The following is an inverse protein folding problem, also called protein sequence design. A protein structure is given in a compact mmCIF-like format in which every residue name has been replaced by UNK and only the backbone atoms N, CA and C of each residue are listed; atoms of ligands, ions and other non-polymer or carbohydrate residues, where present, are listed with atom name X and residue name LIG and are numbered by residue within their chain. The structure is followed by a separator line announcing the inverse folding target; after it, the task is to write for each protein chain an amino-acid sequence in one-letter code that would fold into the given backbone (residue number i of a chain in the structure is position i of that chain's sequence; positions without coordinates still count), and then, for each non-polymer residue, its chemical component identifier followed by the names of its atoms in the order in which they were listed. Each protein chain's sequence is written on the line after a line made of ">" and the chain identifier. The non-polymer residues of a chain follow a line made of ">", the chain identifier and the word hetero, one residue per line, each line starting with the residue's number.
data_IF_664106120217
#
_entry.id   IF_664106120217
#
_cell.length_a   1.000
_cell.length_b   1.000
_cell.length_c   1.000
_cell.angle_alpha   90.00
_cell.angle_beta   90.00
_cell.angle_gamma   90.00
#
_symmetry.space_group_name_H-M   'P 1'
#
loop_
_entity.id
_entity.type
_entity.pdbx_description
1 polymer ?
#
# COMPACT_ATOMS: atom_id res chain seq x y z
N UNK A 1 -16.11 -23.13 5.69
CA UNK A 1 -14.52 -22.89 5.50
C UNK A 1 -13.69 -23.75 6.11
N UNK A 2 -12.76 -24.22 5.02
CA UNK A 2 -11.70 -25.69 5.64
C UNK A 2 -10.75 -24.37 6.83
N UNK A 3 -10.27 -24.51 7.91
CA UNK A 3 -9.68 -24.21 8.64
C UNK A 3 -8.25 -25.26 8.34
N UNK A 4 -7.04 -24.50 7.83
CA UNK A 4 -5.67 -25.51 7.89
C UNK A 4 -4.63 -25.01 9.09
N UNK A 5 -4.77 -25.59 10.03
CA UNK A 5 -4.37 -25.02 11.46
C UNK A 5 -2.86 -25.78 11.28
N UNK A 6 -1.50 -24.78 11.49
CA UNK A 6 -0.27 -25.10 11.34
C UNK A 6 0.43 -24.93 12.96
N UNK A 7 -0.58 -24.69 13.61
CA UNK A 7 -0.02 -24.20 14.84
C UNK A 7 1.12 -25.09 15.31
N UNK A 8 2.17 -25.92 14.95
CA UNK A 8 3.16 -26.49 15.60
C UNK A 8 4.16 -26.86 14.98
N UNK A 9 4.30 -26.20 13.43
CA UNK A 9 5.44 -26.09 12.34
C UNK A 9 5.64 -24.94 12.42
N UNK A 10 7.29 -25.03 12.39
CA UNK A 10 8.12 -23.51 12.00
C UNK A 10 8.60 -23.43 10.64
N UNK A 11 8.86 -22.25 9.88
CA UNK A 11 9.29 -22.02 8.57
C UNK A 11 8.29 -23.25 7.68
N UNK A 12 6.96 -22.71 7.39
CA UNK A 12 6.49 -23.35 6.23
C UNK A 12 5.62 -22.74 5.34
N UNK A 13 5.64 -23.64 4.19
CA UNK A 13 5.20 -23.15 2.75
C UNK A 13 3.91 -24.09 2.56
N UNK A 14 2.88 -22.81 2.50
CA UNK A 14 1.50 -23.19 2.72
C UNK A 14 1.10 -22.73 1.15
N UNK A 15 -0.22 -23.58 0.65
CA UNK A 15 -0.90 -22.92 -0.61
C UNK A 15 -1.92 -23.20 -0.53
N UNK A 16 -3.32 -21.66 -0.61
CA UNK A 16 -4.76 -21.81 -0.22
C UNK A 16 -5.32 -21.57 -1.49
N UNK A 17 -6.32 -21.86 -1.81
CA UNK A 17 -7.34 -21.93 -2.76
C UNK A 17 -8.74 -20.73 -2.42
N UNK A 18 -9.65 -21.40 -1.81
CA UNK A 18 -10.59 -20.55 -1.67
C UNK A 18 -11.53 -20.88 -0.50
N UNK A 19 -11.46 -20.21 0.00
CA UNK A 19 -12.25 -19.61 1.67
C UNK A 19 -11.51 -20.19 2.89
N UNK A 20 -10.45 -19.83 3.01
CA UNK A 20 -9.50 -20.79 3.49
C UNK A 20 -8.96 -20.22 4.86
N UNK A 21 -8.97 -20.34 5.72
CA UNK A 21 -8.21 -19.81 6.80
C UNK A 21 -7.05 -20.72 7.28
N UNK A 22 -6.18 -19.99 7.24
CA UNK A 22 -4.25 -20.50 7.17
C UNK A 22 -3.50 -19.30 8.30
N UNK A 23 -3.57 -20.07 9.34
CA UNK A 23 -2.95 -19.89 10.73
C UNK A 23 -1.49 -20.47 10.69
N UNK A 24 -0.23 -19.56 10.54
CA UNK A 24 0.88 -20.09 10.33
C UNK A 24 1.69 -19.85 12.18
N UNK A 25 2.74 -21.05 12.29
CA UNK A 25 2.96 -20.93 13.93
C UNK A 25 3.86 -19.65 13.82
N UNK A 26 4.83 -19.90 15.10
CA UNK A 26 6.80 -18.81 14.96
C UNK A 26 7.38 -19.68 14.11
N UNK A 27 7.83 -18.48 13.44
CA UNK A 27 9.36 -19.22 12.42
C UNK A 27 9.02 -18.27 11.53
N UNK A 28 9.98 -18.07 9.97
CA UNK A 28 9.96 -17.19 8.67
C UNK A 28 8.99 -18.08 8.00
N UNK A 29 7.66 -17.93 8.13
CA UNK A 29 6.46 -18.95 7.33
C UNK A 29 6.51 -18.15 5.71
N UNK A 30 6.03 -18.61 4.96
CA UNK A 30 5.79 -18.45 3.49
C UNK A 30 4.48 -18.84 3.18
N UNK A 31 3.47 -17.91 3.21
CA UNK A 31 1.83 -18.27 2.54
C UNK A 31 1.58 -17.91 1.83
N UNK A 32 0.87 -18.42 0.59
CA UNK A 32 0.59 -18.18 -0.82
C UNK A 32 -0.88 -18.63 -1.08
N UNK A 33 -1.90 -17.98 -1.74
CA UNK A 33 -3.19 -18.48 -1.80
C UNK A 33 -3.76 -17.19 -2.29
N UNK A 34 -5.10 -17.38 -2.34
CA UNK A 34 -6.58 -16.93 -2.81
C UNK A 34 -6.32 -16.77 -4.85
N UNK A 35 -7.65 -17.32 -4.60
CA UNK A 35 -8.13 -17.41 -6.20
C UNK A 35 -9.51 -16.52 -6.49
N UNK A 36 -9.53 -16.22 -7.87
CA UNK A 36 -10.66 -15.14 -8.07
C UNK A 36 -11.70 -15.86 -7.76
N UNK A 37 -12.78 -14.54 -7.38
CA UNK A 37 -13.76 -15.18 -6.36
C UNK A 37 -13.31 -15.47 -5.04
N UNK A 38 -12.55 -16.43 -4.57
CA UNK A 38 -11.67 -16.63 -3.43
C UNK A 38 -11.56 -15.44 -2.76
N UNK A 39 -11.16 -15.94 -1.34
CA UNK A 39 -10.72 -15.22 -0.13
C UNK A 39 -9.98 -16.27 1.06
N UNK A 40 -8.51 -15.36 1.08
CA UNK A 40 -7.80 -16.35 2.14
C UNK A 40 -7.26 -15.33 3.55
N UNK A 41 -7.68 -15.68 4.47
CA UNK A 41 -7.44 -15.35 6.24
C UNK A 41 -6.17 -16.10 6.46
N UNK A 42 -5.11 -15.19 6.19
CA UNK A 42 -3.81 -15.22 6.71
C UNK A 42 -3.33 -14.76 7.86
N UNK A 43 -2.81 -15.37 8.88
CA UNK A 43 -2.55 -15.16 10.22
C UNK A 43 -1.10 -15.90 10.52
N UNK A 44 0.45 -14.91 10.79
CA UNK A 44 1.16 -15.05 11.32
C UNK A 44 1.18 -14.88 13.06
N UNK A 45 1.99 -15.81 13.95
CA UNK A 45 2.18 -15.59 15.00
C UNK A 45 3.29 -14.61 15.49
N UNK A 46 4.51 -15.41 14.91
CA UNK A 46 5.40 -14.55 14.78
C UNK A 46 6.47 -15.20 14.16
N UNK A 47 7.90 -13.58 13.38
CA UNK A 47 8.85 -14.45 12.68
C UNK A 47 8.89 -13.25 11.29
N UNK A 48 9.55 -13.38 10.59
CA UNK A 48 9.64 -12.65 9.67
C UNK A 48 9.14 -13.34 8.09
N UNK A 49 7.59 -13.31 8.03
CA UNK A 49 6.87 -14.12 7.12
C UNK A 49 6.30 -13.37 5.94
N UNK A 50 5.99 -14.26 4.93
CA UNK A 50 5.99 -14.08 3.52
C UNK A 50 4.52 -14.33 3.40
N UNK A 51 3.67 -13.39 2.83
CA UNK A 51 2.04 -13.25 2.67
C UNK A 51 2.07 -12.90 1.20
N UNK A 52 1.50 -13.90 0.27
CA UNK A 52 0.92 -13.71 -0.97
C UNK A 52 -0.59 -13.78 -1.54
N UNK A 53 -0.85 -12.77 -1.28
CA UNK A 53 -2.48 -12.64 -2.09
C UNK A 53 -2.58 -13.18 -3.54
N UNK A 54 -2.82 -13.69 -4.00
CA UNK A 54 -2.93 -13.16 -5.22
C UNK A 54 -4.43 -13.39 -6.41
N UNK A 55 -5.81 -13.56 -5.14
CA UNK A 55 -6.83 -12.87 -6.21
C UNK A 55 -7.86 -12.69 -4.48
N UNK A 56 -9.14 -12.65 -5.43
CA UNK A 56 -9.91 -12.56 -4.41
C UNK A 56 -9.97 -11.14 -3.57
N UNK A 57 -11.77 -11.21 -2.90
CA UNK A 57 -12.61 -9.78 -2.82
C UNK A 57 -12.71 -10.00 -1.51
N UNK A 58 -12.00 -10.55 -0.65
CA UNK A 58 -12.78 -10.38 1.01
C UNK A 58 -11.33 -10.95 1.69
N UNK A 59 -9.62 -10.70 1.14
CA UNK A 59 -8.59 -11.32 1.64
C UNK A 59 -9.01 -10.78 3.19
N UNK A 60 -7.84 -11.24 4.00
CA UNK A 60 -7.62 -10.71 5.51
C UNK A 60 -6.04 -11.52 5.52
N UNK A 61 -4.59 -10.72 5.65
CA UNK A 61 -3.46 -10.73 6.28
C UNK A 61 -3.00 -9.84 7.42
N UNK A 62 -2.85 -11.03 8.00
CA UNK A 62 -1.99 -10.24 10.07
C UNK A 62 -1.19 -10.67 10.03
N UNK A 63 0.58 -9.99 9.54
CA UNK A 63 1.82 -10.74 10.05
C UNK A 63 1.96 -10.82 11.46
N UNK A 64 1.33 -10.09 12.43
CA UNK A 64 1.43 -9.59 13.70
C UNK A 64 2.20 -9.51 14.10
N UNK A 65 3.76 -10.62 14.49
CA UNK A 65 5.11 -10.11 15.19
C UNK A 65 5.64 -10.81 14.05
N UNK A 66 7.31 -9.45 14.16
CA UNK A 66 8.49 -10.07 13.33
C UNK A 66 8.02 -9.07 11.61
N UNK A 67 9.16 -8.74 11.00
CA UNK A 67 9.18 -8.02 9.81
C UNK A 67 8.73 -9.13 8.79
N UNK A 68 7.64 -8.42 8.34
CA UNK A 68 6.76 -9.47 7.38
C UNK A 68 6.37 -8.54 6.07
N UNK A 69 6.93 -9.43 4.97
CA UNK A 69 6.58 -9.14 3.48
C UNK A 69 5.14 -9.37 2.69
N UNK A 70 4.35 -8.33 2.73
CA UNK A 70 2.47 -9.01 2.78
C UNK A 70 2.47 -8.55 0.75
N UNK A 71 2.03 -9.08 0.19
CA UNK A 71 1.70 -9.02 -1.27
C UNK A 71 0.70 -8.54 -1.78
N UNK A 72 -0.13 -7.92 -2.09
CA UNK A 72 -1.50 -7.58 -2.99
C UNK A 72 -1.18 -8.37 -4.60
N UNK A 73 -1.27 -9.05 -5.27
CA UNK A 73 -0.91 -8.91 -6.24
C UNK A 73 -2.42 -9.41 -7.63
N UNK A 74 -2.09 -8.91 -8.74
CA UNK A 74 -3.40 -8.55 -9.82
C UNK A 74 -3.38 -10.22 -10.53
N UNK A 75 -4.46 -10.51 -10.39
CA UNK A 75 -5.32 -11.65 -11.33
C UNK A 75 -5.32 -11.40 -12.69
N UNK A 76 -4.90 -11.78 -13.79
CA UNK A 76 -5.79 -12.03 -15.09
C UNK A 76 -6.86 -11.64 -15.51
N UNK A 77 -8.03 -12.27 -14.50
CA UNK A 77 -9.51 -12.13 -14.36
C UNK A 77 -9.99 -11.75 -13.21
N UNK A 78 -9.08 -11.10 -12.49
CA UNK A 78 -9.89 -10.77 -10.93
C UNK A 78 -9.05 -9.69 -10.23
N UNK A 79 -9.22 -8.82 -9.38
CA UNK A 79 -8.36 -8.21 -8.39
C UNK A 79 -8.14 -9.16 -7.01
N UNK A 80 -7.36 -8.72 -6.22
CA UNK A 80 -6.84 -9.32 -4.69
C UNK A 80 -7.22 -7.24 -4.19
N UNK A 81 -8.17 -7.98 -3.21
CA UNK A 81 -8.64 -7.05 -2.06
C UNK A 81 -8.85 -7.68 -0.73
N UNK A 82 -8.33 -6.97 -0.02
CA UNK A 82 -8.86 -7.20 1.36
C UNK A 82 -8.47 -6.45 2.44
N UNK A 83 -8.59 -6.76 4.03
CA UNK A 83 -8.25 -6.04 5.02
C UNK A 83 -6.73 -6.57 5.43
N UNK A 84 -5.67 -5.67 5.07
CA UNK A 84 -3.91 -5.82 5.23
C UNK A 84 -3.49 -5.37 6.30
N UNK A 85 -2.70 -6.06 7.24
CA UNK A 85 -2.10 -5.65 8.58
C UNK A 85 -0.68 -6.17 8.60
N UNK A 86 0.42 -5.46 8.49
CA UNK A 86 1.94 -5.46 8.99
C UNK A 86 1.89 -5.87 10.01
N UNK A 87 1.54 -5.44 11.39
CA UNK A 87 1.83 -6.17 12.73
C UNK A 87 2.00 -5.10 13.38
N UNK A 88 3.38 -5.53 14.52
CA UNK A 88 4.50 -4.91 15.85
C UNK A 88 5.63 -4.13 15.35
N UNK A 89 6.10 -5.07 14.42
CA UNK A 89 7.41 -4.61 13.83
C UNK A 89 7.48 -3.85 12.43
N UNK A 90 8.55 -3.95 12.08
CA UNK A 90 8.66 -3.16 10.48
C UNK A 90 8.82 -4.25 9.52
N UNK A 91 7.10 -3.86 8.74
CA UNK A 91 6.82 -4.43 7.67
C UNK A 91 6.70 -3.84 6.31
N UNK A 92 6.98 -4.61 5.68
CA UNK A 92 6.89 -4.33 4.10
C UNK A 92 5.56 -4.73 3.13
N UNK A 93 4.89 -3.94 2.81
CA UNK A 93 3.57 -3.76 2.13
C UNK A 93 3.43 -3.49 0.49
N UNK A 94 3.18 -4.64 -0.17
CA UNK A 94 3.37 -4.10 -1.79
C UNK A 94 2.04 -4.45 -2.61
N UNK A 95 1.27 -3.37 -2.73
CA UNK A 95 0.14 -3.62 -3.50
C UNK A 95 0.26 -3.23 -4.91
N UNK A 96 0.53 -4.68 -5.78
CA UNK A 96 1.31 -4.42 -7.08
C UNK A 96 -0.16 -3.87 -8.49
N UNK A 97 0.52 -3.42 -9.03
CA UNK A 97 -0.95 -2.87 -10.50
C UNK A 97 -1.87 -3.65 -10.77
N UNK A 98 -2.72 -3.16 -10.79
CA UNK A 98 -3.90 -4.19 -11.33
C UNK A 98 -4.34 -5.36 -9.78
N UNK A 99 -3.51 -4.92 -8.51
CA UNK A 99 -4.32 -5.66 -7.77
C UNK A 99 -5.49 -5.52 -7.12
N UNK A 100 -5.60 -3.96 -6.66
CA UNK A 100 -6.79 -3.40 -6.21
C UNK A 100 -7.57 -2.46 -7.31
N UNK A 101 -8.52 -3.16 -7.88
CA UNK A 101 -9.87 -2.16 -8.80
C UNK A 101 -10.89 -1.50 -7.71
N UNK A 102 -10.31 -0.16 -7.18
CA UNK A 102 -11.15 0.18 -5.92
C UNK A 102 -11.39 -0.63 -4.89
N UNK A 103 -10.52 -1.13 -3.87
CA UNK A 103 -10.44 -1.25 -2.18
C UNK A 103 -11.59 -0.58 -2.25
N UNK A 104 -12.73 -1.55 -1.92
CA UNK A 104 -14.38 -1.22 -1.74
C UNK A 104 -14.31 -0.70 -0.55
N UNK A 105 -15.00 0.49 -0.69
CA UNK A 105 -15.00 1.48 0.54
C UNK A 105 -15.25 1.20 1.93
N UNK A 106 -14.31 0.97 3.01
CA UNK A 106 -14.30 0.13 4.10
C UNK A 106 -13.27 -1.21 3.42
N UNK A 107 -12.16 -1.02 3.17
CA UNK A 107 -11.27 -1.93 3.86
C UNK A 107 -10.09 -0.89 3.68
N UNK A 108 -8.77 -1.12 4.57
CA UNK A 108 -8.28 -0.91 5.01
C UNK A 108 -6.75 -1.37 4.64
N UNK A 109 -5.80 -0.84 4.48
CA UNK A 109 -4.45 -1.61 4.29
C UNK A 109 -3.66 -0.82 5.14
N UNK A 110 -3.06 -0.96 6.12
CA UNK A 110 -2.50 -0.62 7.50
C UNK A 110 -0.77 -1.35 7.86
N UNK A 111 0.10 -0.54 8.21
CA UNK A 111 0.98 -1.15 8.49
C UNK A 111 1.06 -1.41 10.38
N UNK A 112 0.44 -0.97 10.62
CA UNK A 112 -0.16 -0.52 12.07
C UNK A 112 1.01 -0.03 13.10
N UNK A 113 2.07 -0.86 13.43
CA UNK A 113 2.91 -0.69 14.30
C UNK A 113 4.29 -1.04 13.52
N UNK A 114 5.30 -0.31 14.36
CA UNK A 114 7.14 -0.79 13.61
C UNK A 114 7.39 0.33 12.35
N UNK A 115 8.29 1.11 11.70
CA UNK A 115 8.51 1.64 10.76
C UNK A 115 8.49 1.46 9.54
N UNK A 116 7.11 1.00 9.45
CA UNK A 116 6.50 0.29 7.83
C UNK A 116 6.78 0.88 6.66
N UNK A 117 7.30 -0.07 5.45
CA UNK A 117 7.55 0.20 3.80
C UNK A 117 6.10 0.14 3.47
N UNK A 118 5.13 1.25 2.90
CA UNK A 118 4.30 0.72 2.15
C UNK A 118 4.13 1.02 0.72
N UNK A 119 4.24 -0.30 -0.45
CA UNK A 119 4.43 0.01 -1.88
C UNK A 119 3.47 0.15 -2.60
N UNK A 120 2.82 1.06 -3.11
CA UNK A 120 1.79 1.12 -3.43
C UNK A 120 1.78 1.39 -5.46
N UNK A 121 1.85 0.68 -5.67
CA UNK A 121 1.39 0.55 -7.79
C UNK A 121 -0.26 0.46 -7.82
N UNK A 122 -1.09 0.27 -7.39
CA UNK A 122 -2.70 -0.19 -7.55
C UNK A 122 -3.15 0.84 -6.94
N UNK A 123 -4.31 1.13 -7.31
CA UNK A 123 -5.45 1.80 -6.68
C UNK A 123 -6.28 1.27 -5.28
N UNK A 124 -5.36 2.45 -3.90
CA UNK A 124 -5.87 2.16 -2.82
C UNK A 124 -6.84 3.18 -2.19
N UNK A 125 -8.47 3.36 -1.89
CA UNK A 125 -8.75 4.43 -0.99
C UNK A 125 -8.06 4.53 0.34
N UNK A 126 -7.67 3.31 0.98
CA UNK A 126 -7.22 3.71 2.48
C UNK A 126 -5.70 3.13 2.81
N UNK A 127 -4.66 3.43 2.57
CA UNK A 127 -3.68 3.70 3.03
C UNK A 127 -3.03 3.90 3.98
N UNK A 128 -2.51 3.36 4.98
CA UNK A 128 -1.70 3.49 6.46
C UNK A 128 -0.70 3.26 6.90
N UNK A 129 0.68 4.32 7.78
CA UNK A 129 1.26 3.77 8.14
C UNK A 129 1.28 3.21 9.05
N UNK A 130 0.69 4.06 10.37
CA UNK A 130 0.88 3.10 11.52
C UNK A 130 1.13 4.10 12.69
N UNK A 131 1.49 3.71 14.01
CA UNK A 131 1.76 4.67 15.17
C UNK A 131 3.38 4.93 15.30
N UNK A 132 4.25 4.83 14.04
CA UNK A 132 5.89 4.77 14.24
C UNK A 132 6.09 5.55 13.21
N UNK A 133 7.75 5.53 12.28
CA UNK A 133 8.08 6.25 11.51
C UNK A 133 7.59 6.06 9.80
N UNK A 134 6.43 5.85 9.44
CA UNK A 134 6.39 5.24 8.01
C UNK A 134 6.79 5.83 6.95
N UNK A 135 7.26 4.55 6.15
CA UNK A 135 7.51 5.13 4.98
C UNK A 135 6.36 4.77 3.80
N UNK A 136 5.71 5.88 2.76
CA UNK A 136 4.67 5.43 2.31
C UNK A 136 5.40 5.82 0.84
N UNK A 137 5.23 4.99 0.01
CA UNK A 137 5.63 4.86 -1.89
C UNK A 137 4.92 4.88 -2.56
N UNK A 138 3.86 6.29 -3.51
CA UNK A 138 3.25 5.66 -4.40
C UNK A 138 3.69 5.70 -5.78
N UNK A 139 4.21 4.44 -6.89
CA UNK A 139 4.80 4.22 -7.69
C UNK A 139 3.82 4.40 -8.93
N UNK A 140 2.73 5.05 -8.98
CA UNK A 140 1.78 4.92 -10.05
C UNK A 140 0.23 4.65 -9.99
N UNK A 141 0.07 4.00 -9.24
CA UNK A 141 -1.47 4.20 -7.83
C UNK A 141 -2.12 5.62 -8.10
N UNK A 142 -3.10 4.98 -7.52
CA UNK A 142 -4.00 6.51 -6.89
C UNK A 142 -4.42 6.38 -5.77
N UNK A 143 -3.80 6.79 -4.61
CA UNK A 143 -4.35 6.17 -3.03
C UNK A 143 -4.65 7.71 -2.16
N UNK A 144 -5.69 7.24 -0.91
CA UNK A 144 -5.25 9.03 -0.09
C UNK A 144 -4.55 7.92 0.78
N UNK A 145 -3.98 8.64 1.20
CA UNK A 145 -2.81 8.03 2.28
C UNK A 145 -3.09 9.10 3.60
N UNK A 146 -2.89 8.53 4.79
CA UNK A 146 -2.64 8.38 6.24
C UNK A 146 -1.22 7.96 6.74
N UNK A 147 -0.39 9.13 7.30
CA UNK A 147 0.82 8.40 8.11
C UNK A 147 0.29 7.92 9.38
N UNK A 148 -0.88 8.88 9.82
CA UNK A 148 -1.32 8.43 10.93
C UNK A 148 -0.31 8.92 12.34
N UNK A 149 0.45 8.37 13.24
CA UNK A 149 1.31 8.77 14.73
C UNK A 149 2.71 8.39 13.94
N UNK A 150 3.70 8.97 14.33
CA UNK A 150 4.78 8.90 12.98
C UNK A 150 5.70 10.58 12.85
N UNK A 151 6.80 10.23 12.67
CA UNK A 151 7.52 11.08 11.33
C UNK A 151 7.61 10.29 10.10
N UNK A 152 6.37 10.66 9.17
CA UNK A 152 6.43 10.02 8.46
C UNK A 152 7.13 10.57 6.99
N UNK A 153 7.13 9.74 6.32
CA UNK A 153 7.69 9.71 4.88
C UNK A 153 7.21 9.74 3.64
N UNK A 154 6.58 10.42 3.13
CA UNK A 154 5.06 10.49 1.85
C UNK A 154 6.36 10.60 0.14
N UNK A 155 6.21 9.69 -0.41
CA UNK A 155 6.91 9.56 -1.82
C UNK A 155 6.16 9.25 -2.80
N UNK A 156 5.70 10.30 -3.14
CA UNK A 156 5.33 10.55 -5.15
C UNK A 156 5.99 10.27 -6.08
N UNK A 157 5.84 9.19 -7.19
CA UNK A 157 6.12 9.43 -8.64
C UNK A 157 5.71 10.07 -9.39
N UNK A 158 5.95 10.47 -10.21
CA UNK A 158 5.54 11.21 -11.60
C UNK A 158 5.22 9.97 -12.28
N UNK A 159 5.47 9.33 -12.98
CA UNK A 159 5.19 8.07 -13.45
C UNK A 159 4.89 6.83 -12.96
N UNK A 160 3.64 6.36 -13.69
CA UNK A 160 3.56 4.68 -13.48
C UNK A 160 4.21 4.01 -13.77
N UNK A 161 4.21 2.36 -13.52
CA UNK A 161 5.40 1.68 -14.19
C UNK A 161 5.51 1.68 -15.84
N UNK A 162 4.37 2.22 -16.37
CA UNK A 162 3.78 2.18 -17.87
C UNK A 162 4.19 3.67 -18.49
N UNK A 163 5.33 4.66 -17.94
CA UNK A 163 5.10 6.07 -17.89
C UNK A 163 4.15 7.05 -17.96
N UNK A 164 3.11 6.76 -17.82
CA UNK A 164 1.69 7.48 -17.87
C UNK A 164 1.36 8.31 -16.45
N UNK A 165 0.75 9.23 -16.75
CA UNK A 165 0.32 10.41 -16.19
C UNK A 165 -0.63 9.97 -15.78
N UNK A 166 -1.35 10.29 -14.31
CA UNK A 166 -2.59 10.01 -13.37
C UNK A 166 -2.66 9.12 -12.28
N UNK A 167 -1.33 8.91 -11.78
CA UNK A 167 -1.40 9.02 -10.71
C UNK A 167 -1.39 10.22 -9.41
N UNK A 168 -2.00 9.74 -8.39
CA UNK A 168 -2.42 10.73 -7.79
C UNK A 168 -2.33 9.91 -6.15
N UNK A 169 -1.24 10.77 -5.36
CA UNK A 169 -0.92 10.54 -3.95
C UNK A 169 -2.07 11.84 -2.81
N UNK A 170 -3.08 11.23 -2.35
CA UNK A 170 -3.57 12.50 -1.81
C UNK A 170 -3.43 12.18 -0.21
N UNK A 171 -2.35 12.67 0.34
CA UNK A 171 -1.84 12.67 1.72
C UNK A 171 -3.59 13.72 2.59
N UNK A 172 -3.46 13.04 3.70
CA UNK A 172 -4.94 12.96 4.38
C UNK A 172 -4.53 13.73 6.03
N UNK A 173 -3.32 13.81 6.57
CA UNK A 173 -3.28 13.66 7.90
C UNK A 173 -1.79 14.58 7.96
N UNK A 174 -0.85 15.10 6.52
CA UNK A 174 0.33 15.97 7.20
C UNK A 174 0.07 16.61 7.64
N UNK A 175 1.35 16.37 8.74
CA UNK A 175 1.80 17.04 10.22
C UNK A 175 3.01 17.45 10.07
N UNK A 176 3.73 18.56 10.03
CA UNK A 176 4.95 19.34 10.13
C UNK A 176 5.49 19.26 11.13
N UNK A 177 4.62 19.49 12.75
CA UNK A 177 4.91 19.27 14.16
C UNK A 177 4.64 18.11 14.19
N UNK A 178 4.92 16.83 13.75
CA UNK A 178 5.33 15.59 14.05
C UNK A 178 6.36 14.88 13.42
N UNK A 179 6.88 15.89 12.46
CA UNK A 179 7.97 15.52 11.09
C UNK A 179 7.75 15.35 10.45
N UNK A 180 6.37 15.01 9.64
CA UNK A 180 6.25 14.45 8.46
C UNK A 180 6.92 14.96 6.99
N UNK A 181 7.32 14.11 6.44
CA UNK A 181 8.24 14.43 5.08
C UNK A 181 7.45 14.00 3.70
N UNK A 182 7.08 15.14 2.93
CA UNK A 182 7.13 15.16 1.70
C UNK A 182 8.56 14.90 0.65
N UNK A 183 8.94 13.48 0.27
CA UNK A 183 9.97 13.49 -0.32
C UNK A 183 9.82 13.60 -1.92
N UNK A 184 10.29 14.59 -2.48
CA UNK A 184 9.45 14.88 -3.74
C UNK A 184 10.95 14.23 -5.04
N UNK A 185 12.08 13.47 -4.22
CA UNK A 185 13.50 12.69 -5.01
C UNK A 185 13.19 12.17 -6.50
N UNK A 186 12.30 11.77 -6.10
CA UNK A 186 11.35 10.79 -6.98
C UNK A 186 10.84 11.25 -8.25
N UNK A 187 10.06 12.26 -8.17
CA UNK A 187 9.76 13.12 -9.63
C UNK A 187 10.33 13.14 -10.34
N UNK A 188 11.72 13.44 -10.32
CA UNK A 188 12.83 13.85 -11.21
C UNK A 188 12.86 14.96 -11.37
N UNK A 189 13.93 15.48 -11.63
CA UNK A 189 14.42 17.18 -12.49
C UNK A 189 13.90 17.15 -13.63
N UNK A 190 12.09 17.19 -13.99
CA UNK A 190 11.58 17.74 -15.36
C UNK A 190 12.44 18.43 -15.80
N UNK A 191 13.10 18.18 -16.69
CA UNK A 191 14.21 19.34 -17.49
C UNK A 191 13.13 20.75 -17.91
N UNK A 192 12.96 21.69 -17.72
CA UNK A 192 12.20 22.78 -18.16
C UNK A 192 12.41 22.71 -20.01
N UNK A 193 12.80 22.12 -20.55
CA UNK A 193 13.11 22.25 -22.02
C UNK A 193 12.00 21.30 -22.64
N UNK A 194 10.63 20.96 -22.14
CA UNK A 194 9.21 20.66 -23.21
C UNK A 194 8.49 21.50 -22.11
N UNK A 195 8.64 22.98 -22.32
CA UNK A 195 7.58 23.71 -22.61
C UNK A 195 6.69 23.51 -23.45
N UNK A 196 5.34 22.29 -23.14
CA UNK A 196 4.63 22.73 -24.34
C UNK A 196 3.67 24.00 -24.33
N UNK A 197 3.40 24.45 -25.31
CA UNK A 197 2.93 26.16 -25.18
C UNK A 197 1.71 26.10 -24.69
N UNK A 198 1.83 25.05 -23.30
CA UNK A 198 -0.46 24.81 -22.95
C UNK A 198 0.12 24.98 -21.57
N UNK A 199 1.28 25.17 -20.97
CA UNK A 199 1.41 25.86 -19.64
C UNK A 199 1.34 24.48 -18.68
N UNK A 200 1.80 23.53 -18.59
CA UNK A 200 1.33 22.36 -17.52
C UNK A 200 2.73 22.20 -16.95
N UNK A 201 3.16 22.43 -16.96
CA UNK A 201 4.67 22.49 -15.87
C UNK A 201 4.23 22.37 -14.33
N UNK A 202 4.98 21.24 -13.59
CA UNK A 202 4.77 21.32 -12.42
C UNK A 202 4.50 22.17 -10.95
N UNK A 203 4.91 23.27 -11.79
CA UNK A 203 5.27 25.09 -11.32
C UNK A 203 3.47 25.69 -11.45
N UNK A 204 3.47 25.30 -12.78
CA UNK A 204 2.47 26.18 -13.31
C UNK A 204 0.92 25.64 -12.99
N UNK A 205 0.81 24.56 -12.90
CA UNK A 205 -0.55 23.67 -12.31
C UNK A 205 -0.89 24.17 -10.66
N UNK A 206 0.15 24.76 -10.44
CA UNK A 206 -0.06 25.71 -8.90
C UNK A 206 -1.06 26.63 -8.52
N UNK A 207 -0.92 27.26 -10.12
CA UNK A 207 -1.39 28.83 -9.94
C UNK A 207 -2.15 28.77 -11.01
N UNK A 208 -1.97 28.38 -12.33
CA UNK A 208 -2.73 28.92 -13.38
C UNK A 208 -4.30 28.01 -12.75
N UNK A 209 -5.22 29.35 -13.67
CA UNK A 209 -6.78 29.30 -13.48
C UNK A 209 -7.62 28.81 -14.60
N UNK A 210 -6.80 27.31 -14.79
CA UNK A 210 -7.54 26.75 -16.11
C UNK A 210 -6.98 25.32 -15.85
N UNK A 211 -7.69 24.46 -15.00
CA UNK A 211 -8.15 23.19 -15.32
C UNK A 211 -6.52 22.42 -14.96
N UNK A 212 -7.26 21.48 -14.02
CA UNK A 212 -7.09 20.26 -13.06
C UNK A 212 -6.40 20.53 -11.80
N UNK A 213 -6.61 20.25 -10.58
CA UNK A 213 -5.94 20.17 -9.70
C UNK A 213 -4.82 19.40 -9.58
N UNK A 214 -3.79 19.93 -9.22
CA UNK A 214 -2.37 19.24 -8.59
C UNK A 214 -2.83 18.54 -7.35
N UNK A 215 -3.00 16.90 -7.79
CA UNK A 215 -3.58 15.47 -7.11
C UNK A 215 -2.08 15.20 -5.89
N UNK A 216 -2.11 16.44 -5.57
CA UNK A 216 -1.22 16.64 -4.36
C UNK A 216 -2.24 17.55 -3.21
N UNK A 217 -3.36 17.41 -3.21
CA UNK A 217 -3.84 18.06 -2.11
C UNK A 217 -3.88 18.39 -0.73
N UNK A 218 -2.40 18.96 -0.43
CA UNK A 218 -2.06 18.89 0.91
C UNK A 218 -3.51 20.29 1.55
N UNK A 219 -3.82 19.73 2.14
CA UNK A 219 -5.33 20.81 2.78
C UNK A 219 -4.32 21.48 3.68
N UNK A 220 -4.19 23.03 2.89
CA UNK A 220 -3.44 23.94 4.46
C UNK A 220 -4.55 23.87 5.41
N UNK A 221 -4.44 23.74 6.72
CA UNK A 221 -4.87 24.20 7.89
C UNK A 221 -4.84 25.65 7.65
N UNK A 222 -6.08 26.23 7.96
CA UNK A 222 -6.32 27.83 8.00
C UNK A 222 -5.97 28.06 9.64
N UNK A 223 -5.18 28.66 9.85
CA UNK A 223 -4.54 29.33 11.05
C UNK A 223 -5.59 29.97 11.80
#
# INVERSE_FOLDING_TARGET
>A
MAYLDLRNIADDYVVGSTAEQMQAAAGDDWIEGSTVNGSLWARCMGGNDTIRLSSGLNNFANGNNGNDDIHLLASPTGYSDGNILGGADNDVITIHQGATWGVGAGKIINGNRGNDVLHNYGTCYQLRGGSENDTIINYGGSANVWGDKGADTFVPWALDLNGNWGSHMTIMDFNPYQGDILDLSKLGAYEKSNYDSNGDGLIDTAFSSVGGPLACLVYSVTL
#
